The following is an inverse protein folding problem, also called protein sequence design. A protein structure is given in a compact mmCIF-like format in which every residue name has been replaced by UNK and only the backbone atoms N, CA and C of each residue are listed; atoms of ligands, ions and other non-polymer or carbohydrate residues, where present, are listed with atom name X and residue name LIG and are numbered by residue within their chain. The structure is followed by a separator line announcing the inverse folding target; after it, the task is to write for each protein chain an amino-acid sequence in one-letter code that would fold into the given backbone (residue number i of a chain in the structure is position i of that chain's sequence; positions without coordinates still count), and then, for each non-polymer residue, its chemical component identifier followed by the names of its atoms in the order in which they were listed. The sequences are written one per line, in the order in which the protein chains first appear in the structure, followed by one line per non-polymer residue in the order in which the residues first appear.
data_IF_636794677958
#
_entry.id   IF_636794677958
#
_cell.length_a   1.000
_cell.length_b   1.000
_cell.length_c   1.000
_cell.angle_alpha   90.00
_cell.angle_beta   90.00
_cell.angle_gamma   90.00
#
_symmetry.space_group_name_H-M   'P 1'
#
loop_
_entity.id
_entity.type
_entity.pdbx_description
1 polymer ?
#
# COMPACT_ATOMS: atom_id res chain seq x y z
N UNK A 1 37.03 37.47 -65.73
CA UNK A 1 36.07 37.71 -64.55
C UNK A 1 35.13 36.03 -64.70
N UNK A 2 35.63 35.39 -64.90
CA UNK A 2 35.26 33.77 -65.40
C UNK A 2 35.71 32.62 -64.04
N UNK A 3 36.45 32.82 -63.87
CA UNK A 3 37.38 31.86 -63.16
C UNK A 3 36.85 32.23 -61.22
N UNK A 4 36.54 33.41 -61.03
CA UNK A 4 36.41 33.69 -59.88
C UNK A 4 34.57 33.67 -59.28
N UNK A 5 33.36 32.99 -60.19
CA UNK A 5 32.40 32.44 -59.49
C UNK A 5 32.40 30.91 -59.46
N UNK A 6 33.06 30.04 -59.89
CA UNK A 6 33.01 28.41 -59.46
C UNK A 6 33.80 28.25 -58.29
N UNK A 7 34.59 29.43 -57.75
CA UNK A 7 35.48 29.15 -56.06
C UNK A 7 34.46 29.66 -55.31
N UNK A 8 33.39 30.11 -55.51
CA UNK A 8 32.11 30.67 -54.38
C UNK A 8 31.26 29.70 -54.11
N UNK A 9 30.90 29.01 -55.31
CA UNK A 9 29.84 27.87 -55.20
C UNK A 9 30.54 26.95 -54.80
N UNK A 10 31.46 26.36 -54.48
CA UNK A 10 32.03 24.98 -53.79
C UNK A 10 32.07 25.19 -52.48
N UNK A 11 32.53 26.43 -52.01
CA UNK A 11 32.20 26.65 -50.38
C UNK A 11 30.80 26.81 -49.16
N UNK A 12 30.06 26.83 -50.82
CA UNK A 12 28.95 27.01 -50.07
C UNK A 12 28.08 25.70 -49.81
N UNK A 13 28.39 24.46 -50.20
CA UNK A 13 28.33 23.04 -50.36
C UNK A 13 28.78 22.14 -49.59
N UNK A 14 29.53 22.76 -48.39
CA UNK A 14 29.91 22.05 -47.32
C UNK A 14 29.92 22.52 -45.52
N UNK A 15 28.89 23.78 -45.66
CA UNK A 15 28.68 24.18 -44.58
C UNK A 15 27.19 23.53 -43.85
N UNK A 16 26.80 22.67 -44.93
CA UNK A 16 24.98 22.33 -44.34
C UNK A 16 24.93 20.64 -43.99
N UNK A 17 26.17 20.36 -43.15
CA UNK A 17 26.42 18.98 -42.77
C UNK A 17 27.02 19.08 -41.51
N UNK A 18 26.95 20.13 -40.74
CA UNK A 18 27.30 20.35 -39.58
C UNK A 18 26.16 20.73 -38.68
N UNK A 19 24.97 20.59 -38.81
CA UNK A 19 23.85 20.74 -37.90
C UNK A 19 23.34 19.75 -37.70
N UNK A 20 23.64 18.31 -36.85
CA UNK A 20 22.93 17.40 -36.28
C UNK A 20 23.00 17.68 -34.76
N UNK A 21 21.91 18.56 -34.88
CA UNK A 21 22.00 18.79 -33.56
C UNK A 21 22.38 17.68 -32.30
N UNK A 22 23.30 18.04 -31.59
CA UNK A 22 23.67 16.75 -30.52
C UNK A 22 22.05 17.06 -29.80
N UNK A 23 21.68 15.90 -29.96
CA UNK A 23 20.60 15.74 -29.21
C UNK A 23 20.65 15.47 -27.71
N UNK A 24 20.37 16.34 -26.86
CA UNK A 24 21.23 16.11 -25.71
C UNK A 24 21.01 14.46 -24.76
N UNK A 25 22.21 14.33 -24.89
CA UNK A 25 21.96 12.91 -23.90
C UNK A 25 20.86 12.58 -23.40
N UNK A 26 19.88 11.24 -22.53
CA UNK A 26 19.05 11.12 -21.38
C UNK A 26 20.04 10.80 -20.56
N UNK A 27 19.59 10.92 -19.76
CA UNK A 27 20.38 10.40 -18.23
C UNK A 27 20.88 9.21 -18.54
N UNK A 28 19.30 8.42 -18.74
CA UNK A 28 19.19 7.18 -18.66
C UNK A 28 18.25 6.64 -20.34
N UNK A 29 18.72 5.74 -20.87
CA UNK A 29 17.74 5.05 -21.79
C UNK A 29 17.54 3.66 -21.79
N UNK A 30 16.39 2.82 -21.94
CA UNK A 30 15.99 2.11 -21.81
C UNK A 30 15.91 0.91 -23.36
N UNK A 31 16.67 0.23 -24.03
CA UNK A 31 16.82 -0.11 -25.58
C UNK A 31 15.81 -1.32 -25.67
N UNK A 32 15.37 -1.44 -26.95
CA UNK A 32 14.95 -2.53 -27.52
C UNK A 32 13.86 -3.19 -26.13
N UNK A 33 13.06 -2.49 -25.14
CA UNK A 33 12.31 -3.65 -24.71
C UNK A 33 10.87 -3.45 -25.12
N UNK A 34 9.86 -4.26 -24.71
CA UNK A 34 8.51 -4.23 -25.07
C UNK A 34 7.89 -3.41 -23.83
N UNK A 35 7.58 -2.54 -24.24
CA UNK A 35 6.73 -1.60 -23.64
C UNK A 35 5.54 -1.70 -23.59
N UNK A 36 4.80 -1.73 -22.06
CA UNK A 36 3.75 -1.95 -22.19
C UNK A 36 3.20 -0.70 -21.00
N UNK A 37 2.48 0.39 -21.85
CA UNK A 37 1.98 0.90 -20.83
C UNK A 37 -0.04 1.14 -20.68
N UNK A 38 -0.34 1.07 -19.61
CA UNK A 38 -1.96 0.81 -19.35
C UNK A 38 -2.94 1.88 -19.46
N UNK A 39 -2.30 2.89 -19.51
CA UNK A 39 -2.98 4.15 -19.68
C UNK A 39 -3.22 4.84 -20.85
N UNK A 40 -2.02 4.35 -21.95
CA UNK A 40 -2.43 4.46 -23.44
C UNK A 40 -2.78 3.52 -24.31
N UNK A 41 -2.54 2.23 -23.71
CA UNK A 41 -2.60 0.96 -24.08
C UNK A 41 -1.28 0.74 -25.29
N UNK A 42 -0.81 1.08 -25.20
CA UNK A 42 1.13 1.25 -25.84
C UNK A 42 1.59 0.05 -25.64
N UNK A 43 1.26 -1.01 -26.58
CA UNK A 43 2.46 -2.37 -26.12
C UNK A 43 3.57 -2.92 -27.49
N UNK A 44 4.20 -2.30 -27.37
CA UNK A 44 4.53 -2.53 -28.48
C UNK A 44 6.91 -2.68 -27.79
N UNK A 45 7.48 -3.14 -28.88
CA UNK A 45 8.91 -2.19 -28.82
C UNK A 45 9.59 -1.10 -28.97
N UNK A 46 9.96 -0.52 -28.09
CA UNK A 46 10.19 0.91 -28.72
C UNK A 46 11.79 0.87 -27.25
N UNK A 47 11.89 2.52 -27.41
CA UNK A 47 13.43 2.68 -26.73
C UNK A 47 12.79 4.13 -25.52
N UNK A 48 13.22 3.33 -24.36
CA UNK A 48 12.61 4.88 -23.31
C UNK A 48 13.99 5.54 -23.27
N UNK A 49 13.56 7.06 -23.02
CA UNK A 49 14.64 8.29 -22.68
C UNK A 49 14.21 8.60 -21.95
N UNK A 50 14.71 9.16 -20.57
CA UNK A 50 14.34 9.09 -19.05
C UNK A 50 15.60 10.66 -19.15
N UNK A 51 14.99 11.38 -18.52
CA UNK A 51 15.93 12.77 -17.73
C UNK A 51 15.47 13.37 -16.85
N UNK A 52 15.92 13.33 -15.90
CA UNK A 52 15.91 13.34 -14.01
C UNK A 52 14.97 12.56 -13.89
N UNK A 53 13.68 13.03 -13.64
CA UNK A 53 12.71 12.17 -12.77
C UNK A 53 11.78 11.78 -14.00
N UNK A 54 11.99 12.23 -15.40
CA UNK A 54 10.69 12.03 -16.08
C UNK A 54 11.38 11.00 -16.97
N UNK A 55 10.02 10.20 -17.25
CA UNK A 55 10.35 9.67 -18.68
C UNK A 55 9.92 10.73 -19.61
N UNK A 56 11.06 11.30 -20.85
CA UNK A 56 10.71 12.20 -21.59
C UNK A 56 10.79 11.55 -23.15
N UNK A 57 10.80 10.78 -23.58
CA UNK A 57 10.29 9.69 -24.55
C UNK A 57 10.56 8.56 -24.67
N UNK A 58 9.00 7.84 -25.49
CA UNK A 58 9.01 6.53 -26.12
C UNK A 58 9.19 6.91 -27.67
N UNK A 59 10.32 5.99 -28.00
CA UNK A 59 10.07 6.19 -29.40
C UNK A 59 10.87 4.99 -29.92
N UNK A 60 10.49 4.63 -31.46
CA UNK A 60 11.01 3.34 -32.24
C UNK A 60 12.35 3.47 -32.76
N UNK A 61 12.87 4.69 -32.58
CA UNK A 61 14.27 5.17 -32.89
C UNK A 61 15.16 4.98 -31.99
N UNK A 62 16.67 4.46 -32.02
CA UNK A 62 17.44 4.54 -31.62
C UNK A 62 17.28 5.73 -30.34
N UNK A 63 17.80 5.24 -28.87
CA UNK A 63 18.13 6.63 -28.04
C UNK A 63 19.26 6.23 -27.74
N UNK A 64 20.35 7.18 -27.03
CA UNK A 64 21.15 7.39 -26.35
C UNK A 64 21.25 8.17 -25.08
N UNK A 65 22.01 7.58 -23.92
CA UNK A 65 21.77 8.06 -22.91
C UNK A 65 23.34 7.84 -22.52
N UNK A 66 23.58 8.12 -21.07
CA UNK A 66 24.67 8.75 -20.26
C UNK A 66 24.53 6.81 -19.79
N UNK A 67 23.37 6.41 -19.61
CA UNK A 67 23.47 4.95 -19.22
C UNK A 67 22.72 4.76 -20.02
N UNK A 68 22.78 3.00 -20.77
CA UNK A 68 22.15 2.67 -21.30
C UNK A 68 21.67 0.83 -20.66
N UNK A 69 20.67 0.59 -20.68
CA UNK A 69 19.98 -0.62 -20.61
C UNK A 69 19.41 -1.58 -21.30
N UNK A 70 20.04 -2.42 -21.58
CA UNK A 70 19.21 -3.34 -22.72
C UNK A 70 18.16 -4.13 -22.06
N UNK A 71 16.69 -4.08 -22.57
CA UNK A 71 15.74 -4.83 -22.21
C UNK A 71 15.51 -6.10 -23.13
N UNK A 72 16.02 -5.91 -24.29
CA UNK A 72 15.95 -6.93 -25.23
C UNK A 72 15.17 -8.36 -24.59
N UNK A 73 14.13 -8.49 -25.41
CA UNK A 73 13.36 -9.73 -24.57
C UNK A 73 12.77 -9.05 -22.93
N UNK A 74 12.60 -8.30 -22.79
CA UNK A 74 12.04 -8.20 -21.13
C UNK A 74 11.03 -6.82 -21.54
N UNK A 75 10.06 -6.58 -20.62
CA UNK A 75 8.60 -6.06 -20.50
C UNK A 75 9.37 -4.59 -20.28
N UNK A 76 8.91 -3.10 -20.03
CA UNK A 76 9.14 -2.39 -19.89
C UNK A 76 7.72 -1.48 -19.18
N UNK A 77 7.21 -1.56 -17.82
CA UNK A 77 6.19 -1.43 -17.65
C UNK A 77 6.71 -0.62 -16.58
N UNK A 78 5.38 0.22 -16.39
CA UNK A 78 5.36 1.51 -14.65
C UNK A 78 5.52 0.54 -13.43
N UNK A 79 6.50 0.95 -12.87
CA UNK A 79 6.48 0.39 -11.07
C UNK A 79 5.40 0.09 -10.63
N UNK A 80 5.14 -0.86 -9.87
CA UNK A 80 3.64 -1.00 -9.18
C UNK A 80 3.87 0.33 -7.74
N UNK A 81 2.52 0.20 -7.77
CA UNK A 81 1.95 1.18 -6.04
C UNK A 81 1.76 -0.01 -5.76
N UNK A 82 2.27 0.28 -4.62
CA UNK A 82 1.94 -0.68 -3.42
C UNK A 82 1.01 0.06 -2.20
N UNK A 83 -0.62 -0.07 -2.40
CA UNK A 83 -1.15 0.88 -1.98
C UNK A 83 -1.52 0.69 0.04
N UNK A 84 -0.61 -0.64 0.30
CA UNK A 84 -1.22 -1.21 1.78
C UNK A 84 0.65 -2.03 2.20
N UNK A 85 1.61 -1.43 2.81
CA UNK A 85 2.80 -1.39 2.89
C UNK A 85 3.49 -1.58 4.33
N UNK A 86 3.51 -1.86 5.45
CA UNK A 86 3.69 -2.05 6.98
C UNK A 86 5.26 -1.82 6.61
N UNK A 87 5.85 -2.50 6.42
CA UNK A 87 7.12 -2.75 6.24
C UNK A 87 7.92 -1.39 5.25
N UNK A 88 7.89 -0.42 5.94
CA UNK A 88 8.66 1.41 5.73
C UNK A 88 10.40 1.42 5.76
N UNK A 89 10.70 0.55 6.65
CA UNK A 89 12.49 0.45 6.48
C UNK A 89 12.94 0.68 5.28
N UNK A 90 14.20 0.57 5.48
CA UNK A 90 14.83 1.05 4.42
C UNK A 90 15.14 -0.62 3.65
N UNK A 91 15.28 -1.63 4.49
CA UNK A 91 15.76 -2.87 4.03
C UNK A 91 14.13 -3.26 3.47
N UNK A 92 12.93 -3.18 3.80
CA UNK A 92 11.83 -3.53 3.12
C UNK A 92 11.69 -2.90 2.35
N UNK A 93 11.77 -1.89 1.67
CA UNK A 93 12.03 -1.25 0.81
C UNK A 93 13.05 -1.67 -0.73
N UNK A 94 14.35 -2.18 -0.05
CA UNK A 94 15.47 -3.52 -1.06
C UNK A 94 14.36 -4.25 -1.54
N UNK A 95 13.25 -4.98 -0.85
CA UNK A 95 12.81 -6.19 -1.19
C UNK A 95 11.76 -5.79 -1.73
N UNK A 96 10.39 -4.90 -1.53
CA UNK A 96 9.39 -4.26 -2.37
C UNK A 96 9.75 -3.79 -3.75
N UNK A 97 11.36 -3.13 -3.79
CA UNK A 97 12.01 -2.69 -5.37
C UNK A 97 12.19 -3.54 -6.05
N UNK A 98 12.84 -4.78 -5.56
CA UNK A 98 12.79 -6.24 -5.99
C UNK A 98 11.74 -6.43 -6.48
N UNK A 99 10.81 -6.95 -6.03
CA UNK A 99 9.53 -7.48 -6.65
C UNK A 99 8.99 -6.60 -7.52
N UNK A 100 9.24 -4.80 -7.85
CA UNK A 100 8.81 -4.20 -8.86
C UNK A 100 8.22 -3.28 -8.20
N UNK A 101 7.75 -2.94 -7.17
CA UNK A 101 7.10 -1.42 -6.72
C UNK A 101 8.20 -0.40 -6.60
N UNK A 102 7.72 0.72 -7.00
CA UNK A 102 8.90 1.79 -6.86
C UNK A 102 7.76 2.71 -6.21
N UNK A 103 6.89 2.47 -5.52
CA UNK A 103 5.91 3.41 -4.15
C UNK A 103 5.27 2.49 -3.33
N UNK A 104 5.90 2.59 -2.09
CA UNK A 104 4.72 1.98 -0.73
C UNK A 104 4.36 2.97 -0.31
N UNK A 105 3.33 2.85 0.37
CA UNK A 105 2.43 3.63 0.95
C UNK A 105 1.62 2.74 2.47
N UNK A 106 1.99 3.41 3.28
CA UNK A 106 1.29 3.14 4.25
C UNK A 106 -0.31 3.87 4.80
N UNK A 107 -1.41 2.92 3.96
CA UNK A 107 -2.38 3.36 3.95
C UNK A 107 -3.63 3.33 5.01
N UNK A 108 -3.35 1.82 5.13
CA UNK A 108 -4.20 1.06 6.22
C UNK A 108 -4.51 1.35 7.86
N UNK A 109 -2.99 1.15 8.50
CA UNK A 109 -3.18 1.57 9.56
C UNK A 109 -2.59 3.10 9.96
N UNK A 110 -1.92 3.96 8.81
CA UNK A 110 -1.50 5.39 8.94
C UNK A 110 -0.74 5.66 9.44
N UNK A 111 0.02 6.58 9.86
CA UNK A 111 0.90 7.11 10.38
C UNK A 111 -0.22 8.49 11.81
N UNK A 112 0.91 8.48 12.99
CA UNK A 112 0.22 9.56 14.06
C UNK A 112 1.11 11.02 13.84
N UNK A 113 2.45 11.24 13.23
CA UNK A 113 2.85 12.24 12.93
C UNK A 113 3.35 12.48 11.39
N UNK A 114 2.66 12.61 10.39
CA UNK A 114 2.98 12.92 8.68
C UNK A 114 4.88 13.16 8.65
N UNK A 115 4.82 14.90 9.13
CA UNK A 115 6.05 15.15 9.31
C UNK A 115 6.82 14.38 9.33
N UNK A 116 7.02 14.01 11.10
CA UNK A 116 8.17 12.81 11.36
C UNK A 116 8.31 11.96 10.62
N UNK A 117 7.34 11.01 10.08
CA UNK A 117 7.26 10.11 9.17
C UNK A 117 8.20 10.52 7.72
N UNK A 118 7.81 11.51 7.30
CA UNK A 118 8.56 12.12 6.28
C UNK A 118 9.89 12.21 6.11
N UNK A 119 10.41 12.86 7.34
CA UNK A 119 11.66 13.12 7.88
C UNK A 119 12.74 12.33 7.59
N UNK A 120 11.83 11.40 8.60
CA UNK A 120 12.67 9.52 9.00
C UNK A 120 13.08 9.15 7.60
N UNK A 121 12.31 9.68 6.63
CA UNK A 121 12.52 8.47 5.67
C UNK A 121 13.23 9.43 4.32
N UNK A 122 13.62 10.56 4.48
CA UNK A 122 14.21 11.69 3.74
C UNK A 122 15.46 10.84 3.62
N UNK A 123 16.33 11.04 2.16
CA UNK A 123 17.74 10.40 1.42
C UNK A 123 17.53 8.49 2.30
N UNK A 124 16.93 7.98 3.05
CA UNK A 124 16.65 7.26 3.53
C UNK A 124 15.71 5.65 2.70
N UNK A 125 15.18 5.90 1.58
CA UNK A 125 13.98 5.39 0.66
C UNK A 125 14.31 4.95 -0.47
N UNK A 126 14.86 4.10 -0.96
CA UNK A 126 15.06 3.76 -2.25
C UNK A 126 14.03 3.44 -3.29
N UNK A 127 12.99 4.24 -2.85
CA UNK A 127 11.42 3.72 -3.39
C UNK A 127 10.46 4.88 -3.03
N UNK A 128 9.79 5.45 -3.99
CA UNK A 128 8.84 6.41 -3.38
C UNK A 128 7.70 5.99 -1.81
N UNK A 129 7.30 6.75 -1.12
CA UNK A 129 7.01 6.36 0.12
C UNK A 129 5.84 7.59 0.26
N UNK A 130 4.69 7.25 1.63
CA UNK A 130 4.00 8.25 1.65
C UNK A 130 3.03 7.45 2.57
N UNK A 131 2.43 7.81 3.32
CA UNK A 131 1.03 7.67 4.26
C UNK A 131 -0.03 8.43 4.89
N UNK A 132 -1.03 7.38 4.86
CA UNK A 132 -2.38 8.29 5.64
C UNK A 132 -2.21 8.84 7.10
N UNK A 133 -3.10 9.12 7.68
CA UNK A 133 -2.52 10.02 9.19
C UNK A 133 -3.88 8.95 10.06
N UNK A 134 -3.22 8.29 10.84
CA UNK A 134 -3.91 7.18 11.30
C UNK A 134 -5.27 7.40 12.64
N UNK A 135 -6.40 7.20 12.68
CA UNK A 135 -7.17 7.22 13.11
C UNK A 135 -7.15 6.75 14.51
N UNK A 136 -6.55 5.71 14.41
CA UNK A 136 -6.70 4.72 15.91
C UNK A 136 -5.43 5.23 16.50
N UNK A 137 -4.42 5.73 16.26
CA UNK A 137 -3.38 6.26 16.83
C UNK A 137 -3.77 7.93 17.83
N UNK A 138 -4.41 8.72 16.67
CA UNK A 138 -4.82 9.68 17.40
C UNK A 138 -5.64 9.75 17.84
N UNK A 139 -7.46 8.84 17.61
CA UNK A 139 -8.26 8.60 18.81
C UNK A 139 -7.31 8.37 20.47
N UNK A 140 -6.41 7.42 20.34
CA UNK A 140 -5.98 6.74 21.36
C UNK A 140 -5.06 7.84 22.11
N UNK A 141 -4.29 9.00 21.55
CA UNK A 141 -3.91 10.22 21.58
C UNK A 141 -4.53 11.20 22.17
N UNK A 142 -6.05 11.28 21.91
CA UNK A 142 -6.76 11.98 22.20
C UNK A 142 -7.71 11.64 23.06
N UNK A 143 -7.52 10.13 24.04
CA UNK A 143 -7.99 10.12 25.32
C UNK A 143 -6.67 10.48 26.67
N UNK A 144 -7.31 11.64 27.77
CA UNK A 144 -6.38 12.21 28.65
C UNK A 144 -5.64 11.19 29.16
N UNK A 145 -5.89 10.31 29.75
CA UNK A 145 -4.94 8.87 30.38
C UNK A 145 -4.10 8.54 29.32
N UNK A 146 -4.04 8.86 28.23
CA UNK A 146 -2.60 8.37 27.39
C UNK A 146 -1.78 9.25 26.86
N UNK A 147 -2.52 10.59 26.73
CA UNK A 147 -1.22 11.66 25.98
C UNK A 147 -0.31 11.82 26.54
N UNK A 148 -0.45 11.60 27.80
CA UNK A 148 1.43 11.74 28.18
C UNK A 148 2.30 10.69 27.95
N UNK A 149 2.13 9.69 28.01
CA UNK A 149 2.30 8.21 27.31
C UNK A 149 2.88 8.33 25.97
N UNK A 150 2.02 9.11 25.32
CA UNK A 150 1.79 8.79 23.66
C UNK A 150 3.04 9.70 23.48
N UNK A 151 2.99 11.13 24.10
CA UNK A 151 3.69 12.47 23.90
C UNK A 151 5.43 11.95 24.20
N UNK A 152 5.59 11.18 25.09
CA UNK A 152 6.99 10.48 25.58
C UNK A 152 7.53 9.25 24.06
N UNK A 153 6.81 8.37 24.00
CA UNK A 153 6.65 7.55 22.79
C UNK A 153 6.79 8.37 21.40
N UNK A 154 6.26 9.34 21.08
CA UNK A 154 6.68 9.68 19.61
C UNK A 154 7.80 11.01 19.90
N UNK A 155 8.27 11.51 21.05
CA UNK A 155 9.73 11.85 21.08
C UNK A 155 10.87 11.19 21.05
N UNK A 156 10.33 9.88 21.67
CA UNK A 156 11.34 8.63 21.62
C UNK A 156 11.82 8.05 20.04
N UNK A 157 10.62 8.04 19.21
CA UNK A 157 10.72 7.80 17.91
C UNK A 157 11.32 8.84 17.11
N UNK A 158 10.99 10.03 17.51
CA UNK A 158 11.44 11.06 16.65
C UNK A 158 12.52 11.25 17.17
N UNK A 159 13.31 11.35 18.13
CA UNK A 159 15.08 11.48 18.71
C UNK A 159 15.95 9.66 18.16
N UNK A 160 14.86 8.79 17.47
CA UNK A 160 16.10 7.22 16.97
C UNK A 160 16.23 8.33 15.67
N UNK A 161 15.55 8.80 14.85
CA UNK A 161 16.03 9.46 13.36
C UNK A 161 15.82 8.70 12.28
N UNK A 162 15.57 7.48 12.80
CA UNK A 162 15.13 6.62 11.73
C UNK A 162 13.74 5.47 11.73
N UNK A 163 13.08 5.14 10.61
CA UNK A 163 12.00 4.21 10.77
C UNK A 163 12.88 2.66 10.62
N UNK A 164 12.83 2.34 11.99
CA UNK A 164 13.18 0.34 12.28
C UNK A 164 11.65 -0.27 12.20
N UNK A 165 11.96 -1.20 12.28
CA UNK A 165 10.99 -2.07 12.36
C UNK A 165 10.39 -2.04 14.45
N UNK A 166 11.26 -1.75 15.12
CA UNK A 166 10.64 -1.19 16.40
C UNK A 166 10.20 -0.31 16.36
N UNK A 167 10.23 0.95 15.84
CA UNK A 167 9.66 2.18 16.03
C UNK A 167 7.81 1.93 15.19
N UNK A 168 8.02 0.74 14.12
CA UNK A 168 6.82 0.20 13.68
C UNK A 168 5.78 -0.16 14.79
N UNK A 169 6.71 -1.03 15.25
CA UNK A 169 6.13 -1.92 16.74
C UNK A 169 5.55 -1.15 17.72
N UNK A 170 6.17 -0.12 18.46
CA UNK A 170 6.18 0.67 19.09
C UNK A 170 4.71 1.98 18.48
N UNK A 171 4.54 1.54 17.09
CA UNK A 171 3.47 2.89 16.76
C UNK A 171 2.04 1.80 16.92
N UNK A 172 2.23 0.37 16.30
CA UNK A 172 1.22 -0.29 17.34
C UNK A 172 0.59 -0.36 18.12
N UNK A 173 1.59 -0.24 19.28
CA UNK A 173 1.29 -0.21 21.07
C UNK A 173 0.64 0.81 21.17
N UNK A 174 0.49 2.11 20.57
CA UNK A 174 -0.15 3.26 20.29
C UNK A 174 -1.71 3.33 20.04
N UNK A 175 -2.12 2.41 19.11
CA UNK A 175 -3.43 2.06 18.85
C UNK A 175 -3.86 1.19 19.54
N UNK A 176 -2.75 0.15 20.37
CA UNK A 176 -3.62 -0.83 21.50
C UNK A 176 -3.69 -0.31 22.65
N UNK A 177 -2.76 0.77 22.78
CA UNK A 177 -3.09 1.30 24.60
C UNK A 177 -4.99 1.88 24.77
N UNK A 178 -5.10 2.04 23.27
CA UNK A 178 -6.99 3.07 23.75
C UNK A 178 -7.73 1.40 22.93
N UNK A 179 -7.77 0.80 23.24
CA UNK A 179 -8.20 -0.39 21.77
C UNK A 179 -9.31 -0.78 22.22
N UNK A 180 -10.09 -0.92 23.53
CA UNK A 180 -11.32 -1.50 24.54
C UNK A 180 -11.66 -0.44 25.11
N UNK A 181 -11.54 0.75 24.81
CA UNK A 181 -12.13 2.04 25.54
C UNK A 181 -12.66 2.54 24.59
N UNK A 182 -14.14 3.34 24.71
CA UNK A 182 -14.72 4.22 23.77
C UNK A 182 -13.94 5.95 24.08
N UNK A 183 -13.86 6.63 22.78
CA UNK A 183 -13.47 7.94 23.15
C UNK A 183 -14.96 8.52 23.35
N UNK A 184 -14.72 9.54 24.63
CA UNK A 184 -15.69 10.13 24.82
C UNK A 184 -16.33 11.27 23.96
N UNK A 185 -17.45 11.83 23.56
CA UNK A 185 -17.53 12.39 22.53
C UNK A 185 -17.15 13.90 23.06
N UNK A 186 -16.32 14.29 24.56
CA UNK A 186 -16.23 15.51 24.46
C UNK A 186 -14.86 15.76 23.75
N UNK A 187 -13.85 14.66 23.43
CA UNK A 187 -12.95 14.75 22.93
C UNK A 187 -12.80 14.71 21.05
N UNK A 188 -13.60 14.40 20.46
CA UNK A 188 -14.06 14.50 19.33
C UNK A 188 -13.14 16.00 18.87
N UNK A 189 -13.50 16.78 19.23
CA UNK A 189 -12.53 18.44 18.37
C UNK A 189 -11.26 17.68 18.73
N UNK A 190 -11.05 17.13 19.95
CA UNK A 190 -9.41 17.29 20.02
C UNK A 190 -8.92 16.14 18.78
N UNK A 191 -9.99 15.20 18.55
CA UNK A 191 -9.36 13.90 17.59
C UNK A 191 -9.25 14.98 15.99
N UNK A 192 -10.87 15.19 15.53
CA UNK A 192 -10.58 16.28 14.69
C UNK A 192 -9.76 17.18 14.37
N UNK A 193 -9.28 17.96 15.47
CA UNK A 193 -8.31 19.05 15.32
C UNK A 193 -6.72 18.01 14.93
N UNK A 194 -6.57 16.69 15.10
CA UNK A 194 -4.74 15.95 15.20
C UNK A 194 -5.47 15.50 13.26
N UNK A 195 -6.38 14.83 13.43
CA UNK A 195 -6.60 14.17 11.49
C UNK A 195 -6.67 15.62 10.51
N UNK A 196 -7.40 16.92 11.41
CA UNK A 196 -7.43 17.60 10.21
C UNK A 196 -5.00 18.64 9.98
N UNK A 197 -4.23 18.13 10.53
CA UNK A 197 -2.79 18.62 10.93
C UNK A 197 -2.55 17.36 9.70
N UNK A 198 -2.75 16.34 10.37
CA UNK A 198 -2.18 15.36 9.23
C UNK A 198 -2.44 15.33 7.89
N UNK A 199 -3.81 15.72 7.33
CA UNK A 199 -4.41 16.03 6.07
C UNK A 199 -3.49 16.97 5.65
N UNK A 200 -3.58 18.35 6.32
CA UNK A 200 -3.01 19.74 5.78
C UNK A 200 -1.16 19.64 5.39
N UNK A 201 -1.08 18.17 6.22
CA UNK A 201 0.61 17.97 6.26
C UNK A 201 0.82 17.23 5.01
N UNK A 202 -0.32 16.82 4.64
CA UNK A 202 -0.28 16.03 3.44
C UNK A 202 -0.28 14.13 3.30
N UNK A 203 -0.96 14.04 4.70
CA UNK A 203 -1.67 12.81 4.77
C UNK A 203 -2.14 12.52 3.11
N UNK A 204 -2.26 11.10 2.62
CA UNK A 204 -2.98 10.65 1.77
C UNK A 204 -4.44 10.11 1.98
N UNK A 205 -5.38 9.92 3.07
CA UNK A 205 -6.36 10.23 3.55
C UNK A 205 -5.65 9.47 5.11
N UNK A 206 -6.86 8.98 5.46
CA UNK A 206 -7.43 8.22 7.01
C UNK A 206 -7.42 7.00 7.11
N UNK A 207 -6.01 6.66 7.92
CA UNK A 207 -6.27 5.21 8.12
C UNK A 207 -7.06 4.63 8.86
N UNK A 208 -7.90 3.45 8.97
CA UNK A 208 -8.86 3.02 9.72
C UNK A 208 -8.97 1.29 10.18
N UNK A 209 -8.15 0.72 10.70
CA UNK A 209 -8.17 -0.18 11.46
C UNK A 209 -8.77 -1.09 12.24
N UNK A 210 -9.58 -0.60 12.40
CA UNK A 210 -10.93 -0.55 13.52
C UNK A 210 -11.09 -2.04 14.09
N UNK A 211 -10.59 -2.80 13.41
CA UNK A 211 -11.43 -4.45 13.83
C UNK A 211 -10.20 -4.58 15.20
N UNK A 212 -8.88 -3.72 15.46
CA UNK A 212 -8.01 -3.50 16.00
C UNK A 212 -8.29 -2.86 17.49
N UNK A 213 -9.51 -2.01 17.62
CA UNK A 213 -9.39 -1.46 18.46
C UNK A 213 -11.32 -1.16 18.75
N UNK A 214 -11.40 -2.50 19.17
CA UNK A 214 -12.86 -2.72 19.01
C UNK A 214 -13.92 -1.62 20.20
N UNK A 215 -13.50 -1.04 21.30
CA UNK A 215 -13.80 0.25 21.97
C UNK A 215 -14.09 1.15 21.11
N UNK A 216 -14.35 1.36 19.98
CA UNK A 216 -14.31 2.28 18.79
C UNK A 216 -16.13 2.24 18.91
N UNK A 217 -16.50 3.00 18.80
CA UNK A 217 -18.17 2.99 18.77
C UNK A 217 -18.92 3.75 17.15
N UNK A 218 -19.95 2.84 16.78
CA UNK A 218 -20.68 3.06 15.53
C UNK A 218 -20.86 4.73 15.31
N UNK A 219 -21.29 5.75 16.44
CA UNK A 219 -21.51 7.19 16.17
C UNK A 219 -20.21 7.40 15.85
N UNK A 220 -18.58 7.60 16.69
CA UNK A 220 -17.33 7.93 15.75
C UNK A 220 -17.17 7.43 14.50
N UNK A 221 -17.41 6.26 14.48
CA UNK A 221 -16.73 5.73 13.19
C UNK A 221 -17.66 6.83 12.06
N UNK A 222 -19.19 6.79 12.09
CA UNK A 222 -20.05 7.61 11.19
C UNK A 222 -19.42 8.85 11.46
N UNK A 223 -19.28 9.47 12.04
CA UNK A 223 -18.85 11.23 12.53
C UNK A 223 -17.70 11.27 11.53
N UNK A 224 -16.87 9.83 11.83
CA UNK A 224 -15.51 9.87 10.88
C UNK A 224 -15.36 10.12 9.26
N UNK A 225 -16.67 8.97 8.79
CA UNK A 225 -17.06 9.11 7.68
C UNK A 225 -17.31 10.74 7.27
N UNK A 226 -18.34 11.38 7.94
CA UNK A 226 -18.90 12.23 7.60
C UNK A 226 -17.17 13.42 7.34
N UNK A 227 -16.91 13.33 8.45
CA UNK A 227 -15.40 14.60 8.67
C UNK A 227 -14.73 14.10 7.17
N UNK A 228 -14.42 13.30 7.05
CA UNK A 228 -13.83 12.83 5.53
C UNK A 228 -14.43 13.34 4.50
N UNK A 229 -16.01 13.13 4.62
CA UNK A 229 -16.32 13.59 3.44
C UNK A 229 -16.99 15.10 3.16
N UNK A 230 -16.43 15.77 4.09
CA UNK A 230 -16.12 17.35 4.14
C UNK A 230 -14.77 17.95 3.27
N UNK A 231 -14.19 16.78 3.75
CA UNK A 231 -12.42 17.27 3.03
C UNK A 231 -12.18 16.46 2.27
N UNK A 232 -12.87 15.63 1.32
CA UNK A 232 -12.70 14.89 0.28
C UNK A 232 -11.56 13.71 0.71
N UNK A 233 -11.44 13.43 1.86
CA UNK A 233 -10.25 12.44 2.11
C UNK A 233 -10.73 11.20 2.16
N UNK A 234 -9.89 10.27 1.63
CA UNK A 234 -10.05 9.09 1.35
C UNK A 234 -10.13 8.65 2.89
N UNK A 235 -11.15 7.11 3.45
CA UNK A 235 -10.36 6.44 4.51
C UNK A 235 -10.25 5.29 3.60
N UNK A 236 -8.95 4.65 4.00
CA UNK A 236 -8.65 3.06 4.01
C UNK A 236 -8.93 2.34 5.48
N UNK A 237 -9.40 1.64 5.20
CA UNK A 237 -10.18 0.80 5.83
C UNK A 237 -9.85 -0.53 6.13
N UNK A 238 -9.30 -1.16 7.17
CA UNK A 238 -9.52 -2.78 7.93
C UNK A 238 -11.19 -2.75 8.44
N UNK A 239 -12.08 -3.68 8.05
CA UNK A 239 -13.26 -3.60 8.29
C UNK A 239 -12.99 -3.99 9.96
N UNK A 240 -14.28 -3.45 10.90
CA UNK A 240 -14.75 -3.95 11.97
C UNK A 240 -14.63 -4.95 12.80
N UNK A 241 -15.33 -6.04 11.20
CA UNK A 241 -15.32 -7.57 11.71
C UNK A 241 -15.48 -8.43 10.23
N UNK A 242 -14.90 -9.28 10.38
CA UNK A 242 -15.19 -10.59 9.17
C UNK A 242 -16.35 -10.81 8.89
N UNK A 243 -16.61 -10.96 7.11
CA UNK A 243 -17.52 -11.41 7.04
C UNK A 243 -18.54 -10.15 6.52
N UNK A 244 -19.98 -10.28 5.85
CA UNK A 244 -20.88 -9.24 5.58
C UNK A 244 -21.05 -7.89 6.39
N UNK A 245 -21.19 -8.30 7.84
CA UNK A 245 -21.56 -7.21 8.48
C UNK A 245 -20.44 -6.01 8.62
N UNK A 246 -19.08 -6.24 8.26
CA UNK A 246 -17.90 -5.50 8.65
C UNK A 246 -18.35 -4.23 7.43
N UNK A 247 -18.18 -5.20 6.26
CA UNK A 247 -18.55 -4.66 4.87
C UNK A 247 -19.76 -3.70 4.85
N UNK A 248 -20.92 -4.09 5.07
CA UNK A 248 -21.95 -3.27 5.28
C UNK A 248 -22.00 -2.26 6.05
N UNK A 249 -21.18 -1.97 7.40
CA UNK A 249 -20.99 -1.10 8.62
C UNK A 249 -20.31 0.26 7.36
N UNK A 250 -19.17 -0.24 6.32
CA UNK A 250 -18.24 0.73 5.97
C UNK A 250 -18.99 1.43 4.63
N UNK A 251 -19.61 0.40 3.68
CA UNK A 251 -20.46 0.91 2.85
C UNK A 251 -21.62 1.99 2.79
N UNK A 252 -22.30 1.55 4.02
CA UNK A 252 -23.31 2.56 3.96
C UNK A 252 -22.57 3.60 4.87
N UNK A 253 -22.03 3.71 5.68
CA UNK A 253 -21.57 5.27 6.04
C UNK A 253 -20.56 5.85 4.80
N UNK A 254 -20.15 5.47 3.86
CA UNK A 254 -19.85 5.59 2.59
C UNK A 254 -20.43 6.14 1.87
N UNK A 255 -21.96 5.73 1.30
CA UNK A 255 -22.93 6.07 0.60
C UNK A 255 -23.89 6.96 1.62
N UNK A 256 -23.74 7.26 2.84
CA UNK A 256 -24.66 8.19 3.64
C UNK A 256 -24.01 9.11 3.80
N UNK A 257 -22.91 9.24 3.55
CA UNK A 257 -21.90 10.81 3.79
C UNK A 257 -21.34 10.94 2.72
N UNK A 258 -20.75 10.44 1.59
CA UNK A 258 -20.08 10.68 0.32
C UNK A 258 -18.92 10.72 0.46
N UNK A 259 -18.42 9.87 1.52
CA UNK A 259 -16.80 9.51 2.13
C UNK A 259 -16.11 9.05 0.84
N UNK A 260 -15.17 9.36 -0.21
CA UNK A 260 -14.55 8.31 -0.30
C UNK A 260 -14.02 7.05 0.42
N UNK A 261 -13.77 6.15 -0.04
CA UNK A 261 -13.65 4.80 0.80
C UNK A 261 -13.15 3.44 0.04
N UNK A 262 -11.64 3.26 1.44
CA UNK A 262 -10.99 2.05 0.38
C UNK A 262 -11.08 0.93 1.04
N UNK A 263 -10.99 -0.20 0.72
CA UNK A 263 -11.43 -1.31 1.38
C UNK A 263 -9.96 -2.02 1.24
N UNK A 264 -9.49 -2.47 2.24
CA UNK A 264 -8.32 -2.88 2.56
C UNK A 264 -8.45 -4.34 2.71
N UNK A 265 -7.42 -4.92 1.93
CA UNK A 265 -7.45 -6.85 1.92
C UNK A 265 -8.95 -7.67 2.21
N UNK A 266 -9.82 -7.58 1.12
CA UNK A 266 -11.18 -7.64 1.32
C UNK A 266 -11.43 -9.62 1.10
N UNK A 267 -10.28 -10.20 0.59
CA UNK A 267 -9.59 -11.40 0.81
C UNK A 267 -9.75 -11.88 2.32
N UNK A 268 -9.24 -11.52 3.34
CA UNK A 268 -9.03 -11.87 4.07
C UNK A 268 -10.00 -11.56 5.00
N UNK A 269 -11.06 -10.15 5.14
CA UNK A 269 -12.12 -10.26 5.65
C UNK A 269 -13.29 -10.34 5.19
N UNK A 270 -13.14 -11.12 4.18
CA UNK A 270 -14.38 -11.74 3.60
C UNK A 270 -14.56 -13.15 3.91
N UNK A 271 -13.53 -14.13 3.50
CA UNK A 271 -13.25 -15.14 3.91
C UNK A 271 -14.54 -16.15 2.93
N UNK A 272 -15.57 -17.03 3.44
CA UNK A 272 -16.56 -17.65 2.95
C UNK A 272 -17.45 -16.64 2.09
N UNK A 273 -18.05 -15.40 2.64
CA UNK A 273 -18.90 -14.52 2.45
C UNK A 273 -18.20 -13.82 1.03
N UNK A 274 -17.07 -14.10 0.61
CA UNK A 274 -16.29 -13.00 -0.15
C UNK A 274 -17.10 -12.74 -1.61
N UNK A 275 -17.85 -13.57 -2.29
CA UNK A 275 -19.33 -13.12 -3.34
C UNK A 275 -20.07 -12.09 -2.89
N UNK A 276 -20.58 -12.22 -1.98
CA UNK A 276 -21.35 -11.39 -1.41
C UNK A 276 -21.25 -9.93 -1.30
N UNK A 277 -19.92 -9.76 -0.77
CA UNK A 277 -19.16 -8.87 -0.60
C UNK A 277 -18.40 -8.43 -1.65
N UNK A 278 -18.03 -8.73 -2.40
CA UNK A 278 -17.84 -7.94 -4.13
C UNK A 278 -19.27 -7.87 -4.67
N UNK A 279 -20.01 -8.34 -4.65
CA UNK A 279 -21.30 -8.26 -5.56
C UNK A 279 -22.02 -6.71 -4.46
N UNK A 280 -21.81 -6.34 -3.15
CA UNK A 280 -22.17 -5.80 -2.52
C UNK A 280 -21.33 -4.51 -2.85
N UNK A 281 -20.02 -4.29 -2.91
CA UNK A 281 -18.88 -3.34 -3.22
C UNK A 281 -18.90 -2.67 -4.60
N UNK A 282 -19.15 -3.99 -5.85
CA UNK A 282 -19.50 -3.51 -7.35
C UNK A 282 -20.82 -2.76 -7.47
N UNK A 283 -21.41 -3.14 -7.09
CA UNK A 283 -23.35 -2.55 -7.00
C UNK A 283 -23.07 -1.16 -6.20
N UNK A 284 -22.31 -0.85 -5.12
CA UNK A 284 -22.02 0.25 -4.68
C UNK A 284 -21.01 1.09 -6.01
N UNK A 285 -20.62 0.67 -6.11
CA UNK A 285 -19.63 1.53 -7.68
C UNK A 285 -20.31 1.65 -8.56
N UNK A 286 -21.33 0.80 -8.87
CA UNK A 286 -22.25 0.92 -10.41
C UNK A 286 -23.37 2.24 -10.18
N UNK A 287 -23.52 2.13 -8.75
CA UNK A 287 -24.39 3.64 -8.20
C UNK A 287 -23.49 4.84 -7.92
N UNK A 288 -22.39 4.66 -8.42
CA UNK A 288 -21.84 5.97 -8.08
C UNK A 288 -21.15 6.52 -7.10
N UNK A 289 -20.92 5.06 -6.00
CA UNK A 289 -20.26 5.49 -4.58
C UNK A 289 -18.42 5.42 -5.09
N UNK A 290 -17.62 6.10 -4.28
CA UNK A 290 -16.58 6.77 -4.55
C UNK A 290 -15.78 5.17 -3.46
N UNK A 291 -16.09 3.99 -3.95
CA UNK A 291 -15.31 2.91 -2.90
C UNK A 291 -14.62 2.05 -4.59
N UNK A 292 -13.09 2.27 -3.41
CA UNK A 292 -12.55 0.78 -3.86
C UNK A 292 -12.13 -0.23 -3.22
N UNK A 293 -11.12 -1.19 -3.75
CA UNK A 293 -11.01 -2.05 -3.11
C UNK A 293 -9.29 -3.16 -3.58
N UNK A 294 -9.18 -3.53 -2.50
CA UNK A 294 -8.10 -4.36 -3.03
C UNK A 294 -8.05 -6.00 -2.14
N UNK A 295 -6.98 -6.50 -2.82
CA UNK A 295 -6.99 -8.02 -2.19
C UNK A 295 -5.30 -8.11 -2.56
N UNK A 296 -4.82 -9.34 -1.93
CA UNK A 296 -3.56 -9.81 -2.06
C UNK A 296 -3.16 -11.63 -2.56
N UNK A 297 -2.25 -12.01 -3.12
CA UNK A 297 -2.30 -13.25 -3.87
C UNK A 297 -1.73 -14.20 -2.88
N UNK A 298 -2.40 -14.48 -1.35
CA UNK A 298 -2.15 -15.39 -0.29
C UNK A 298 -3.30 -16.19 -0.06
N UNK A 299 -3.24 -17.15 0.60
CA UNK A 299 -4.58 -17.67 1.21
C UNK A 299 -3.85 -17.66 3.31
N UNK A 300 -2.94 -16.76 2.80
CA UNK A 300 -2.76 -16.77 4.78
C UNK A 300 -2.68 -15.63 4.89
N UNK A 301 -2.71 -14.87 6.53
CA UNK A 301 -3.05 -13.32 6.71
C UNK A 301 -1.81 -13.56 7.79
N UNK A 302 -1.33 -12.18 8.12
CA UNK A 302 0.12 -12.46 8.89
C UNK A 302 -0.53 -11.18 10.32
N UNK A 303 -0.67 -11.14 11.63
CA UNK A 303 -0.51 -9.89 12.20
C UNK A 303 -0.20 -10.48 14.14
N UNK A 304 0.09 -9.69 14.35
CA UNK A 304 0.36 -9.92 16.06
C UNK A 304 -0.94 -10.73 16.95
N UNK A 305 -0.14 -11.54 17.60
CA UNK A 305 -0.90 -12.55 18.09
C UNK A 305 -1.44 -12.45 19.40
N UNK A 306 -1.17 -11.04 19.56
CA UNK A 306 -1.78 -9.85 21.01
C UNK A 306 -3.31 -8.97 20.14
N UNK A 307 -3.10 -9.13 18.89
CA UNK A 307 -4.07 -8.19 18.47
C UNK A 307 -5.82 -8.69 18.96
N UNK A 308 -6.49 -7.78 18.60
CA UNK A 308 -7.99 -7.73 18.56
C UNK A 308 -8.54 -8.90 18.04
N UNK A 309 -7.96 -9.57 17.04
CA UNK A 309 -8.53 -10.63 16.37
C UNK A 309 -8.85 -11.75 17.10
N UNK A 310 -7.37 -11.84 17.81
CA UNK A 310 -7.59 -13.25 19.16
C UNK A 310 -8.23 -13.22 19.94
N UNK A 311 -9.39 -12.26 20.26
CA UNK A 311 -10.26 -11.94 21.55
C UNK A 311 -11.21 -13.28 21.85
N UNK A 312 -11.78 -13.39 22.75
CA UNK A 312 -12.59 -14.91 22.72
C UNK A 312 -13.41 -15.05 21.70
N UNK A 313 -13.71 -15.96 21.48
CA UNK A 313 -14.51 -16.43 20.54
C UNK A 313 -13.64 -16.51 19.25
N UNK A 314 -12.37 -16.11 18.64
CA UNK A 314 -12.17 -16.17 18.04
C UNK A 314 -11.85 -16.96 16.68
N UNK A 315 -11.95 -18.40 17.35
CA UNK A 315 -11.84 -19.51 16.38
C UNK A 315 -13.26 -19.80 15.87
N UNK A 316 -14.47 -19.69 16.30
CA UNK A 316 -16.06 -19.44 16.03
C UNK A 316 -15.85 -18.55 14.55
N UNK A 317 -15.66 -17.14 14.96
CA UNK A 317 -15.63 -15.98 14.01
C UNK A 317 -14.65 -16.30 12.55
N UNK A 318 -13.77 -17.24 12.69
CA UNK A 318 -12.76 -17.41 11.75
C UNK A 318 -12.70 -19.18 11.46
N UNK A 319 -13.47 -19.58 11.90
CA UNK A 319 -13.62 -21.22 11.30
C UNK A 319 -12.75 -21.87 11.47
N UNK A 320 -11.46 -21.54 12.50
CA UNK A 320 -10.27 -22.14 12.50
C UNK A 320 -9.62 -22.94 13.61
N UNK A 321 -8.86 -23.19 13.98
CA UNK A 321 -8.17 -23.86 15.19
C UNK A 321 -6.60 -23.41 15.36
N UNK A 322 -6.08 -23.94 16.57
CA UNK A 322 -4.66 -23.82 16.51
C UNK A 322 -4.10 -24.05 16.05
N UNK A 323 -4.05 -24.83 15.16
CA UNK A 323 -3.17 -25.76 14.48
C UNK A 323 -2.91 -24.73 12.72
N UNK A 324 -4.21 -23.83 12.61
CA UNK A 324 -4.19 -23.07 11.47
C UNK A 324 -3.16 -21.51 11.97
N UNK A 325 -2.60 -21.47 13.10
CA UNK A 325 -1.98 -20.43 13.55
C UNK A 325 -0.32 -21.07 13.65
N UNK A 326 0.40 -19.90 12.56
CA UNK A 326 1.93 -20.84 12.39
C UNK A 326 2.58 -19.48 13.20
N UNK A 327 3.43 -19.57 14.28
CA UNK A 327 4.65 -18.81 14.70
C UNK A 327 5.75 -18.11 13.78
N UNK A 328 5.97 -17.39 13.60
CA UNK A 328 6.79 -16.42 12.38
C UNK A 328 8.06 -16.91 12.66
N UNK A 329 8.49 -17.03 13.88
CA UNK A 329 10.23 -17.39 13.93
C UNK A 329 10.11 -18.60 13.93
N UNK A 330 9.62 -19.66 14.32
CA UNK A 330 9.75 -21.10 13.94
C UNK A 330 9.01 -22.14 12.70
N UNK A 331 7.82 -20.92 12.41
CA UNK A 331 7.46 -21.70 11.39
C UNK A 331 6.75 -23.01 11.63
N UNK A 332 6.70 -23.22 13.12
CA UNK A 332 5.63 -24.11 14.52
C UNK A 332 4.43 -23.97 13.76
N UNK A 333 3.14 -24.79 13.71
CA UNK A 333 1.72 -24.65 13.65
C UNK A 333 1.46 -25.08 15.46
N UNK A 334 0.60 -23.69 15.86
CA UNK A 334 0.62 -23.53 17.35
C UNK A 334 -0.64 -24.90 17.84
N UNK A 335 -0.22 -24.82 19.39
CA UNK A 335 -1.06 -25.87 20.08
C UNK A 335 -1.84 -24.68 20.58
N UNK A 336 -3.10 -25.46 21.59
CA UNK A 336 -3.70 -24.12 22.58
C UNK A 336 -2.49 -23.90 24.03
N UNK A 337 -1.44 -24.51 24.00
CA UNK A 337 -0.66 -24.53 25.28
C UNK A 337 0.38 -23.19 24.57
N UNK A 338 0.97 -23.35 23.25
CA UNK A 338 2.21 -22.41 22.62
C UNK A 338 1.48 -21.31 22.30
N UNK A 339 -0.27 -21.56 21.70
CA UNK A 339 -0.65 -20.00 21.54
C UNK A 339 -0.96 -18.96 22.56
N UNK A 340 -1.36 -19.74 23.73
CA UNK A 340 -1.71 -18.95 24.75
C UNK A 340 -0.22 -18.42 25.57
N UNK A 341 0.79 -19.12 25.81
CA UNK A 341 2.62 -18.70 26.15
C UNK A 341 3.15 -17.46 24.94
N UNK A 342 2.53 -17.62 23.55
CA UNK A 342 3.32 -16.56 22.74
C UNK A 342 2.42 -15.80 22.35
N UNK A 343 1.13 -15.62 23.45
CA UNK A 343 -0.08 -14.59 23.21
C UNK A 343 0.54 -13.65 24.61
N UNK A 344 1.30 -13.98 25.72
CA UNK A 344 1.71 -13.13 26.83
C UNK A 344 3.16 -13.08 26.03
N UNK A 345 3.75 -13.67 25.50
CA UNK A 345 5.08 -13.02 25.39
C UNK A 345 4.88 -11.68 24.12
N UNK A 346 3.84 -12.52 22.90
CA UNK A 346 4.03 -10.76 22.01
C UNK A 346 4.45 -11.37 20.94
N UNK A 347 4.23 -11.02 19.68
CA UNK A 347 5.29 -11.27 18.20
C UNK A 347 4.24 -11.50 17.21
N UNK A 348 4.71 -11.90 15.84
CA UNK A 348 3.85 -12.20 14.88
C UNK A 348 3.02 -13.60 14.31
N UNK A 349 2.30 -13.71 14.20
CA UNK A 349 1.58 -15.10 13.71
C UNK A 349 1.27 -14.98 12.28
N UNK A 350 1.18 -16.31 11.27
CA UNK A 350 0.77 -16.22 9.86
C UNK A 350 -0.52 -17.02 10.08
N UNK A 351 -1.64 -16.84 9.53
CA UNK A 351 -3.20 -17.20 9.85
C UNK A 351 -3.77 -17.88 8.54
N UNK A 352 -3.46 -19.41 8.71
CA UNK A 352 -3.40 -19.63 7.41
C UNK A 352 -5.72 -20.19 7.25
N UNK A 353 -6.13 -19.28 6.90
CA UNK A 353 -8.01 -19.23 6.94
C UNK A 353 -8.55 -19.21 5.93
N UNK A 354 -7.43 -18.74 4.45
CA UNK A 354 -8.52 -18.53 3.11
C UNK A 354 -8.33 -19.64 1.95
N UNK A 355 -8.84 -19.78 1.45
CA UNK A 355 -9.14 -20.68 0.35
C UNK A 355 -8.49 -20.34 -1.11
N UNK A 356 -7.51 -20.81 -2.07
CA UNK A 356 -7.38 -20.29 -3.24
C UNK A 356 -8.79 -20.40 -3.98
N UNK A 357 -9.33 -21.02 -4.10
CA UNK A 357 -11.04 -20.23 -4.96
C UNK A 357 -11.71 -19.29 -4.35
N UNK A 358 -11.50 -18.73 -3.40
CA UNK A 358 -11.97 -17.51 -2.83
C UNK A 358 -11.35 -15.75 -3.77
N UNK A 359 -9.96 -16.49 -3.26
CA UNK A 359 -9.14 -15.67 -3.77
C UNK A 359 -8.84 -15.33 -5.16
N UNK A 360 -8.88 -16.44 -6.27
CA UNK A 360 -9.19 -16.55 -7.62
C UNK A 360 -10.50 -15.23 -8.09
N UNK A 361 -11.05 -15.50 -7.46
CA UNK A 361 -12.66 -15.03 -7.61
C UNK A 361 -12.47 -13.36 -7.41
N UNK A 362 -11.86 -12.92 -6.49
CA UNK A 362 -11.69 -11.59 -6.77
C UNK A 362 -10.86 -11.01 -6.41
N UNK A 363 -9.14 -11.72 -7.33
CA UNK A 363 -8.76 -11.24 -8.13
C UNK A 363 -8.66 -11.57 -9.38
N UNK A 364 -10.09 -11.78 -9.93
CA UNK A 364 -10.39 -12.32 -11.21
C UNK A 364 -11.44 -10.97 -11.93
N UNK A 365 -11.79 -10.06 -10.63
CA UNK A 365 -12.57 -8.71 -11.14
C UNK A 365 -11.05 -7.42 -11.43
N UNK A 366 -11.44 -7.00 -12.50
CA UNK A 366 -10.47 -6.04 -13.04
C UNK A 366 -10.52 -4.36 -12.04
N UNK A 367 -11.86 -4.58 -10.69
CA UNK A 367 -11.99 -3.11 -9.84
C UNK A 367 -11.19 -4.03 -9.09
N UNK A 368 -10.93 -4.52 -8.27
CA UNK A 368 -9.85 -5.28 -7.84
C UNK A 368 -8.44 -5.38 -7.54
N UNK A 369 -8.03 -4.01 -6.91
CA UNK A 369 -6.32 -3.90 -6.77
C UNK A 369 -5.93 -5.05 -6.33
N UNK A 370 -4.73 -4.67 -6.20
CA UNK A 370 -3.45 -5.42 -5.63
C UNK A 370 -2.27 -4.93 -4.92
N UNK A 371 -2.71 -4.88 -3.76
CA UNK A 371 -1.72 -4.88 -2.87
C UNK A 371 -1.03 -5.76 -2.00
N UNK A 372 -0.48 -5.48 -1.34
CA UNK A 372 0.90 -6.40 -0.72
C UNK A 372 0.28 -6.98 1.08
N UNK A 373 -0.05 -6.13 1.63
CA UNK A 373 -0.24 -6.45 3.06
C UNK A 373 0.92 -6.86 3.80
N UNK A 374 1.79 -5.96 3.17
CA UNK A 374 3.41 -6.29 3.37
C UNK A 374 3.93 -6.07 5.00
N UNK A 375 4.25 -7.12 5.91
CA UNK A 375 4.68 -6.68 7.13
C UNK A 375 5.94 -5.86 7.09
N UNK A 376 6.72 -5.67 8.34
CA UNK A 376 8.00 -5.33 8.44
C UNK A 376 8.78 -6.12 8.63
N UNK A 377 9.66 -6.05 7.90
CA UNK A 377 11.01 -6.95 7.60
C UNK A 377 11.60 -7.94 8.62
N UNK A 378 11.56 -9.18 8.46
CA UNK A 378 11.67 -10.45 9.77
C UNK A 378 11.78 -11.33 9.16
N UNK A 379 13.08 -12.25 10.00
CA UNK A 379 13.15 -13.51 9.48
C UNK A 379 11.77 -14.23 9.38
N UNK A 380 11.25 -15.20 8.66
CA UNK A 380 10.32 -15.82 8.66
C UNK A 380 8.71 -15.26 8.70
N UNK A 381 8.78 -14.25 7.86
CA UNK A 381 7.75 -12.96 8.05
C UNK A 381 6.85 -13.26 6.85
N UNK A 382 5.91 -13.34 6.25
CA UNK A 382 5.01 -13.60 5.42
C UNK A 382 5.39 -13.19 3.79
N UNK A 383 5.47 -14.27 2.93
CA UNK A 383 5.98 -14.06 1.84
C UNK A 383 5.24 -12.83 1.06
N UNK A 384 4.17 -11.85 1.10
CA UNK A 384 3.71 -10.92 0.66
C UNK A 384 4.77 -9.65 0.71
N UNK A 385 5.51 -9.46 1.64
CA UNK A 385 6.66 -8.38 2.55
C UNK A 385 7.36 -8.36 1.47
N UNK A 386 7.83 -9.33 0.03
CA UNK A 386 8.23 -9.29 -0.63
C UNK A 386 8.11 -10.21 -2.30
N UNK A 387 7.41 -10.41 -2.50
CA UNK A 387 6.71 -11.25 -3.57
C UNK A 387 5.35 -10.70 -4.27
N UNK A 388 4.49 -10.28 -3.59
CA UNK A 388 2.95 -10.31 -3.88
C UNK A 388 3.11 -9.47 -5.81
N UNK A 389 3.59 -9.13 -6.20
CA UNK A 389 3.37 -8.32 -7.45
C UNK A 389 4.29 -9.71 -8.25
N UNK A 390 4.99 -9.66 -8.13
CA UNK A 390 6.00 -11.08 -8.69
C UNK A 390 4.90 -12.24 -8.78
N UNK A 391 4.23 -12.75 -7.56
CA UNK A 391 3.26 -14.17 -7.54
C UNK A 391 1.96 -13.36 -8.34
N UNK A 392 1.41 -12.71 -7.98
CA UNK A 392 0.31 -12.49 -8.90
C UNK A 392 0.65 -12.01 -10.73
N UNK A 393 1.62 -11.57 -11.17
CA UNK A 393 1.93 -11.59 -12.61
C UNK A 393 2.46 -13.12 -12.48
N UNK A 394 3.48 -13.55 -12.11
CA UNK A 394 3.67 -15.56 -12.27
C UNK A 394 2.53 -16.36 -12.03
N UNK A 395 2.23 -16.42 -10.89
CA UNK A 395 0.92 -17.48 -10.66
C UNK A 395 -0.36 -17.34 -11.73
N UNK A 396 -0.87 -16.00 -10.98
CA UNK A 396 -2.80 -15.82 -11.50
C UNK A 396 -2.29 -15.64 -12.82
N UNK A 397 -2.04 -14.62 -13.38
CA UNK A 397 -1.82 -13.92 -14.88
C UNK A 397 -0.93 -14.98 -15.73
N UNK A 398 0.40 -15.32 -15.66
CA UNK A 398 0.98 -16.19 -16.72
C UNK A 398 0.53 -17.71 -16.25
N UNK A 399 0.41 -18.50 -15.56
CA UNK A 399 0.25 -19.96 -15.42
C UNK A 399 -0.96 -19.97 -15.42
N UNK A 400 -1.83 -19.47 -14.32
CA UNK A 400 -3.46 -19.62 -14.43
C UNK A 400 -4.26 -19.22 -15.58
N UNK A 401 -4.01 -18.07 -16.31
CA UNK A 401 -4.36 -17.01 -17.11
C UNK A 401 -5.60 -16.68 -16.99
N UNK A 402 -5.56 -16.25 -15.26
CA UNK A 402 -6.88 -15.33 -14.97
C UNK A 402 -7.39 -14.13 -15.71
N UNK A 403 -6.36 -13.21 -15.91
CA UNK A 403 -6.92 -12.39 -16.82
C UNK A 403 -5.54 -11.62 -17.75
N UNK A 404 -5.36 -10.85 -18.77
CA UNK A 404 -4.34 -10.73 -19.61
C UNK A 404 -3.42 -9.85 -19.00
N UNK A 405 -2.33 -9.86 -19.34
CA UNK A 405 -1.68 -8.52 -19.07
C UNK A 405 -1.66 -7.60 -19.00
N UNK A 406 -2.53 -6.86 -19.78
CA UNK A 406 -3.27 -6.16 -20.38
C UNK A 406 -4.96 -5.46 -20.82
#
# INVERSE_FOLDING_TARGET
MRRLRAAILMASMFLLSAGALAQDAYDIVILNGRVMDPETGLNAVRNVGIRGQSVVAISDQPLRGETEVDATGLIVAPGFIDLHAHGQSARANEFQAMDGVTTALELEAGVPDLPMFLAMREGNAVINYGASISHGALRTWSMPEHTAEIDRLVGTISDAGEISDDTVDMFFQVIAAGRDKELDPEHYPTLWSRLGRGLNDGALGIGMPHQYYPGVSYDEIFRLFQYAAERNAPIFTHVRSMGVTGMQEVVANAIATGAPLHIVHMNSMSLWDYQTNLDLILGAQERGADITVEAYPYTAASTGIRSAIFDDGWQQRMRISYEDIQWQDTGERLTEETFNAYREQGGTVIIHLMKEEWIRAQLADPRVMIASDGMPYAPGAHPRSAGTFSRFLGRYVRDQELMSLM
#
